data_IF_305885193044
#
_entry.id   IF_305885193044
#
_cell.length_a   1.000
_cell.length_b   1.000
_cell.length_c   1.000
_cell.angle_alpha   90.00
_cell.angle_beta   90.00
_cell.angle_gamma   90.00
#
_symmetry.space_group_name_H-M   'P 1'
#
loop_
_entity.id
_entity.type
_entity.pdbx_description
1 polymer ?
#
# COMPACT_ATOMS: atom_id res chain seq x y z
N UNK A 1 30.55 -36.31 4.14
CA UNK A 1 28.99 -35.48 4.77
C UNK A 1 28.41 -34.80 5.07
N UNK A 2 27.42 -33.97 4.38
CA UNK A 2 26.61 -32.51 4.63
C UNK A 2 26.90 -31.50 3.39
N UNK A 3 25.93 -31.78 2.45
CA UNK A 3 25.83 -30.21 1.75
C UNK A 3 24.52 -30.05 2.45
N UNK A 4 24.92 -28.98 3.10
CA UNK A 4 23.62 -28.07 3.41
C UNK A 4 22.99 -27.66 1.78
N UNK A 5 22.12 -28.19 1.71
CA UNK A 5 20.95 -27.56 0.91
C UNK A 5 20.52 -26.63 1.32
N UNK A 6 20.95 -25.32 1.79
CA UNK A 6 19.76 -24.38 1.74
C UNK A 6 18.73 -24.44 1.08
N UNK A 7 17.33 -24.96 1.75
CA UNK A 7 16.24 -25.00 1.41
C UNK A 7 15.66 -23.42 0.33
N UNK A 8 15.77 -23.47 -1.12
CA UNK A 8 15.36 -22.38 -1.71
C UNK A 8 13.83 -22.01 -1.13
N UNK A 9 14.01 -21.53 -0.13
CA UNK A 9 12.44 -20.45 0.33
C UNK A 9 11.89 -19.49 -0.79
N UNK A 10 10.97 -19.58 -1.72
CA UNK A 10 10.64 -18.97 -2.91
C UNK A 10 10.09 -17.50 -1.97
N UNK A 11 10.90 -16.41 -2.30
CA UNK A 11 10.86 -14.76 -1.78
C UNK A 11 9.00 -14.77 -1.97
N UNK A 12 8.31 -14.35 -0.60
CA UNK A 12 7.68 -14.48 -0.85
C UNK A 12 6.40 -13.29 -1.98
N UNK A 13 5.30 -13.69 -1.73
CA UNK A 13 5.14 -12.83 -3.39
C UNK A 13 4.62 -11.72 -2.60
N UNK A 14 4.82 -10.35 -3.77
CA UNK A 14 4.29 -9.06 -3.21
C UNK A 14 3.00 -9.30 -2.85
N UNK A 15 2.69 -7.86 -1.79
CA UNK A 15 1.21 -7.65 -1.17
C UNK A 15 0.85 -6.99 -2.27
N UNK A 16 -0.70 -6.50 -2.61
CA UNK A 16 -1.25 -5.46 -3.23
C UNK A 16 -1.88 -4.99 -2.23
N UNK A 17 -2.04 -3.10 -2.72
CA UNK A 17 -2.62 -2.17 -1.73
C UNK A 17 -4.15 -2.75 -1.64
N UNK A 18 -4.50 -2.99 -0.35
CA UNK A 18 -5.65 -3.00 -0.45
C UNK A 18 -6.75 -2.06 1.17
N UNK A 19 -8.10 -1.71 0.72
CA UNK A 19 -8.37 -1.22 2.19
C UNK A 19 -7.93 -1.71 2.92
N UNK A 20 -7.81 -3.09 3.58
CA UNK A 20 -7.32 -3.51 4.84
C UNK A 20 -6.07 -2.78 5.44
N UNK A 21 -5.53 -3.46 4.32
CA UNK A 21 -3.91 -2.85 4.48
C UNK A 21 -3.66 -1.38 4.86
N UNK A 22 -4.08 -0.90 3.94
CA UNK A 22 -3.98 0.71 4.09
C UNK A 22 -4.47 0.92 5.53
N UNK A 23 -5.86 0.41 6.20
CA UNK A 23 -6.24 1.16 7.11
C UNK A 23 -5.62 0.45 8.59
N UNK A 24 -5.31 -0.69 8.29
CA UNK A 24 -4.19 -1.19 9.12
C UNK A 24 -3.11 -0.67 9.23
N UNK A 25 -2.42 0.43 8.04
CA UNK A 25 -1.33 0.92 8.50
C UNK A 25 -2.22 2.91 9.16
N UNK A 26 -2.76 3.47 8.57
CA UNK A 26 -2.74 4.66 8.50
C UNK A 26 -4.02 4.49 10.09
N UNK A 27 -4.40 4.13 10.24
CA UNK A 27 -5.39 4.07 11.31
C UNK A 27 -5.06 3.54 13.05
N UNK A 28 -5.30 4.21 14.05
CA UNK A 28 -5.02 4.12 15.11
C UNK A 28 -5.62 2.46 15.67
N UNK A 29 -5.45 2.27 16.97
CA UNK A 29 -5.98 0.96 17.27
C UNK A 29 -7.12 1.31 17.54
N UNK A 30 -7.52 2.34 17.76
CA UNK A 30 -9.42 2.72 18.17
C UNK A 30 -10.21 2.83 17.06
N UNK A 31 -9.27 3.83 15.72
CA UNK A 31 -10.03 3.94 14.69
C UNK A 31 -10.34 2.64 13.53
N UNK A 32 -9.13 1.83 14.61
CA UNK A 32 -9.25 0.07 13.49
C UNK A 32 -10.54 -0.75 14.22
N UNK A 33 -10.74 -0.75 15.20
CA UNK A 33 -11.72 -1.37 16.08
C UNK A 33 -13.07 -0.50 15.52
N UNK A 34 -13.05 0.36 15.24
CA UNK A 34 -14.07 1.18 14.77
C UNK A 34 -14.61 0.61 13.12
N UNK A 35 -13.53 0.84 12.38
CA UNK A 35 -13.59 -0.05 11.06
C UNK A 35 -13.91 -1.16 11.11
N UNK A 36 -13.47 -2.18 11.86
CA UNK A 36 -13.78 -3.41 11.96
C UNK A 36 -15.15 -3.84 12.00
N UNK A 37 -15.83 -2.61 12.35
CA UNK A 37 -17.72 -2.78 12.52
C UNK A 37 -18.68 -2.60 11.33
N UNK A 38 -17.63 -1.59 10.55
CA UNK A 38 -18.38 -0.93 9.33
C UNK A 38 -18.68 -1.86 8.22
N UNK A 39 -19.94 -1.84 7.67
CA UNK A 39 -20.14 -2.17 6.52
C UNK A 39 -19.26 -1.66 5.25
N UNK A 40 -19.59 -2.65 4.22
CA UNK A 40 -18.88 -2.34 3.28
C UNK A 40 -18.68 -0.76 2.46
N UNK A 41 -20.15 0.08 2.55
CA UNK A 41 -20.08 1.47 1.68
C UNK A 41 -20.02 2.35 2.74
N UNK A 42 -19.94 1.84 4.38
CA UNK A 42 -18.94 3.10 5.49
C UNK A 42 -17.87 2.78 5.35
N UNK A 43 -16.91 1.55 4.84
CA UNK A 43 -15.70 1.57 4.89
C UNK A 43 -14.76 2.18 3.73
N UNK A 44 -15.71 2.28 2.65
CA UNK A 44 -15.34 3.07 1.30
C UNK A 44 -15.67 4.27 1.44
N UNK A 45 -16.38 5.10 1.90
CA UNK A 45 -16.52 6.32 2.43
C UNK A 45 -15.27 6.61 3.35
N UNK A 46 -15.11 5.74 4.47
CA UNK A 46 -14.07 6.00 5.34
C UNK A 46 -12.70 6.02 4.14
N UNK A 47 -12.30 5.44 3.27
CA UNK A 47 -11.32 5.54 2.39
C UNK A 47 -11.32 6.89 1.58
N UNK A 48 -12.35 7.16 1.21
CA UNK A 48 -12.49 8.15 0.07
C UNK A 48 -12.22 9.40 1.28
N UNK A 49 -12.68 9.63 2.51
CA UNK A 49 -12.06 10.72 2.71
C UNK A 49 -10.23 10.38 3.78
N UNK A 50 -9.76 10.06 3.74
CA UNK A 50 -8.28 9.67 3.70
C UNK A 50 -7.35 10.24 2.95
N UNK A 51 -6.46 11.42 3.58
CA UNK A 51 -5.84 12.64 3.43
C UNK A 51 -4.18 11.76 2.63
N UNK A 52 -3.66 11.05 3.98
CA UNK A 52 -2.53 10.22 4.12
C UNK A 52 -2.61 8.81 3.74
N UNK A 53 -1.84 7.97 3.00
CA UNK A 53 -1.90 7.07 2.65
C UNK A 53 -0.63 6.27 3.40
N UNK A 54 -0.46 5.63 4.42
CA UNK A 54 0.80 4.73 5.04
C UNK A 54 0.84 3.31 4.61
N UNK A 55 1.45 3.00 3.90
CA UNK A 55 1.58 1.26 2.95
C UNK A 55 3.48 1.11 2.86
N UNK A 56 4.27 1.92 3.85
CA UNK A 56 5.36 1.40 3.72
C UNK A 56 5.82 0.37 4.51
N UNK A 57 6.57 -0.28 4.05
CA UNK A 57 7.30 -1.53 4.61
C UNK A 57 6.12 -3.05 4.01
N UNK A 58 5.67 -3.42 3.28
CA UNK A 58 4.51 -4.02 3.07
C UNK A 58 4.77 -4.66 1.94
N UNK A 59 5.89 -4.27 1.58
CA UNK A 59 6.31 -5.50 0.39
C UNK A 59 5.35 -5.50 -0.58
N UNK A 60 4.86 -4.26 -1.32
CA UNK A 60 4.31 -4.03 -2.67
C UNK A 60 5.10 -4.49 -3.95
N UNK A 61 4.58 -4.83 -4.86
CA UNK A 61 5.42 -4.97 -6.25
C UNK A 61 4.87 -4.12 -7.04
N UNK A 62 3.35 -3.60 -7.16
CA UNK A 62 2.86 -2.53 -7.86
C UNK A 62 2.30 -1.39 -7.27
N UNK A 63 2.09 -0.44 -7.75
CA UNK A 63 1.14 0.25 -7.14
C UNK A 63 -0.28 0.37 -8.17
N UNK A 64 -1.58 -0.34 -7.43
CA UNK A 64 -2.61 -0.32 -8.02
C UNK A 64 -3.67 -0.36 -6.73
N UNK A 65 -4.85 -0.58 -7.21
CA UNK A 65 -6.10 -0.26 -6.20
C UNK A 65 -6.00 1.18 -5.12
N UNK A 66 -5.90 1.96 -6.12
CA UNK A 66 -5.73 3.02 -5.72
C UNK A 66 -7.08 4.28 -5.66
N UNK A 67 -8.07 3.04 -6.89
CA UNK A 67 -9.07 4.45 -7.00
C UNK A 67 -9.96 4.76 -5.72
N UNK A 68 -10.22 3.87 -4.74
CA UNK A 68 -10.71 4.61 -3.16
C UNK A 68 -10.32 5.31 -2.66
N UNK A 69 -9.39 5.98 -2.80
CA UNK A 69 -8.20 6.76 -2.06
C UNK A 69 -8.12 8.07 -2.94
N UNK A 70 -9.73 8.92 -3.59
CA UNK A 70 -9.09 10.26 -4.40
C UNK A 70 -9.18 11.15 -3.21
N UNK A 71 -9.57 11.14 -2.36
CA UNK A 71 -8.89 12.83 -1.45
C UNK A 71 -7.49 12.81 -1.23
N UNK A 72 -6.75 11.50 -1.16
CA UNK A 72 -5.00 11.31 -0.48
C UNK A 72 -4.54 12.79 -1.46
N UNK A 73 -3.51 13.11 -0.67
CA UNK A 73 -2.88 14.08 -0.79
C UNK A 73 -1.30 13.96 -0.50
N UNK A 74 -1.36 12.84 0.23
CA UNK A 74 0.25 12.42 0.93
C UNK A 74 0.22 10.37 0.92
N UNK A 75 1.08 9.86 0.01
CA UNK A 75 1.23 8.56 -0.53
C UNK A 75 2.45 8.26 0.14
N UNK A 76 2.95 7.37 0.92
CA UNK A 76 3.67 7.04 1.82
C UNK A 76 4.45 5.64 1.41
N UNK A 77 4.85 4.94 0.25
CA UNK A 77 5.38 3.88 -0.30
C UNK A 77 6.95 3.46 -0.34
N UNK A 78 7.55 3.83 0.63
CA UNK A 78 9.11 3.83 0.98
C UNK A 78 9.06 2.02 1.44
N UNK A 79 10.38 1.60 0.97
CA UNK A 79 10.80 0.26 1.44
C UNK A 79 9.48 -0.73 1.00
N UNK A 80 9.51 -1.04 -0.48
CA UNK A 80 8.71 -2.07 -0.58
C UNK A 80 9.49 -2.51 -1.80
N UNK A 81 8.72 -3.40 -2.99
CA UNK A 81 9.57 -3.63 -4.43
C UNK A 81 8.67 -3.19 -5.58
N UNK A 82 8.63 -2.18 -5.31
CA UNK A 82 7.59 -1.42 -6.73
C UNK A 82 8.91 -1.70 -7.88
N UNK A 83 8.46 -1.54 -8.98
CA UNK A 83 9.80 -1.79 -10.17
C UNK A 83 9.02 -0.40 -10.70
N UNK A 84 7.82 -0.02 -11.37
CA UNK A 84 7.26 0.86 -11.61
C UNK A 84 6.35 1.93 -11.23
N UNK A 85 6.74 3.13 -11.33
CA UNK A 85 5.52 4.59 -11.27
C UNK A 85 4.97 4.49 -12.06
N UNK A 86 3.66 3.83 -11.77
CA UNK A 86 2.43 4.07 -12.50
C UNK A 86 1.15 3.66 -12.02
N UNK A 87 -0.45 3.83 -12.66
CA UNK A 87 -1.74 4.08 -12.03
C UNK A 87 -1.75 5.10 -10.52
N UNK A 88 -0.66 6.45 -11.06
CA UNK A 88 -1.45 7.65 -9.96
C UNK A 88 -2.27 8.57 -10.57
N UNK A 89 -2.77 8.26 -11.99
CA UNK A 89 -3.92 9.27 -12.34
C UNK A 89 -5.12 9.08 -11.65
N UNK A 90 -5.32 8.07 -10.87
CA UNK A 90 -6.74 7.73 -9.82
C UNK A 90 -6.61 8.86 -8.47
N UNK A 91 -5.15 9.24 -8.25
CA UNK A 91 -5.10 10.31 -7.19
C UNK A 91 -5.17 11.79 -7.49
N UNK A 92 -6.10 12.29 -8.19
CA UNK A 92 -5.95 13.67 -8.35
C UNK A 92 -5.39 15.09 -7.42
N UNK A 93 -5.46 14.36 -6.32
CA UNK A 93 -4.88 15.39 -5.14
C UNK A 93 -3.50 14.88 -4.88
N UNK A 94 -3.02 14.03 -5.24
CA UNK A 94 -1.88 13.74 -4.95
C UNK A 94 -0.64 14.60 -4.88
N UNK A 95 -0.55 15.85 -3.96
CA UNK A 95 0.91 16.61 -4.25
C UNK A 95 2.27 15.68 -3.54
N UNK A 96 2.03 14.99 -2.49
CA UNK A 96 3.64 14.24 -2.01
C UNK A 96 3.66 12.64 -2.41
N UNK A 97 4.59 11.89 -2.80
CA UNK A 97 4.80 10.75 -3.26
C UNK A 97 6.57 10.63 -2.52
N UNK A 98 6.46 9.45 -1.87
CA UNK A 98 7.57 8.77 -1.36
C UNK A 98 7.91 7.52 -1.46
N UNK A 99 8.95 7.62 -2.11
CA UNK A 99 9.82 5.98 -3.23
C UNK A 99 10.76 5.25 -2.49
N UNK A 100 11.42 5.96 -1.73
CA UNK A 100 12.89 5.53 -1.04
C UNK A 100 12.82 4.18 -0.81
N UNK A 101 14.07 3.12 -1.14
CA UNK A 101 13.70 2.03 -0.78
C UNK A 101 13.28 1.05 -2.10
N UNK A 102 12.19 1.50 -3.19
CA UNK A 102 12.31 0.35 -4.06
C UNK A 102 12.95 0.33 -4.85
N UNK A 103 12.67 -0.87 -5.82
CA UNK A 103 13.58 -0.97 -6.76
C UNK A 103 12.87 -0.80 -8.35
N UNK A 104 12.83 0.51 -8.25
CA UNK A 104 11.84 1.47 -9.53
C UNK A 104 13.25 1.40 -10.56
N UNK A 105 12.68 1.23 -11.26
CA UNK A 105 13.38 1.29 -12.76
C UNK A 105 12.91 1.61 -13.97
N UNK A 106 11.47 1.67 -13.99
CA UNK A 106 10.87 2.38 -15.32
C UNK A 106 9.71 3.80 -14.65
N UNK A 107 9.43 4.48 -14.93
CA UNK A 107 8.51 5.56 -15.02
C UNK A 107 7.59 5.87 -16.32
N UNK A 108 6.38 5.54 -16.07
CA UNK A 108 5.26 5.84 -17.00
C UNK A 108 4.21 6.99 -16.59
#
# INVERSE_FOLDING_TARGET
>A
PLAHMEAFEPEPRPKSISLRLVMEKSLTKGELLEYDRLDTNEALERAQALKTLHVEWSSLGDIANLEPFEAAEVLYLQYNRILRIENLDCLPRLQFLALQGNAISVLE
#
